data_IF_453833070896
#
_entry.id   IF_453833070896
#
_cell.length_a   1.000
_cell.length_b   1.000
_cell.length_c   1.000
_cell.angle_alpha   90.00
_cell.angle_beta   90.00
_cell.angle_gamma   90.00
#
_symmetry.space_group_name_H-M   'P 1'
#
loop_
_entity.id
_entity.type
_entity.pdbx_description
1 polymer ?
#
# COMPACT_ATOMS: atom_id res chain seq x y z
N UNK A 1 -29.73 -1.43 24.85
CA UNK A 1 -28.55 -1.06 24.30
C UNK A 1 -28.34 -0.57 22.99
N UNK A 2 -28.87 -1.37 22.09
CA UNK A 2 -29.38 -1.05 20.53
C UNK A 2 -29.78 0.45 20.16
N UNK A 3 -30.69 0.82 20.72
CA UNK A 3 -31.35 2.18 20.06
C UNK A 3 -30.94 3.54 20.70
N UNK A 4 -29.83 3.81 21.63
CA UNK A 4 -28.85 4.88 21.86
C UNK A 4 -28.06 5.01 21.24
N UNK A 5 -27.96 4.50 20.16
CA UNK A 5 -26.69 4.44 18.81
C UNK A 5 -26.93 5.08 17.56
N UNK A 6 -28.34 4.60 17.19
CA UNK A 6 -29.17 4.99 15.92
C UNK A 6 -29.29 6.26 16.70
N UNK A 7 -29.49 7.34 17.67
CA UNK A 7 -30.02 8.41 17.73
C UNK A 7 -29.41 9.35 18.04
N UNK A 8 -28.00 8.73 18.01
CA UNK A 8 -26.82 9.73 17.98
C UNK A 8 -26.16 9.78 16.76
N UNK A 9 -26.63 9.03 15.67
CA UNK A 9 -26.20 9.18 13.93
C UNK A 9 -27.07 10.11 13.55
N UNK A 10 -28.43 10.14 13.86
CA UNK A 10 -29.30 10.86 13.19
C UNK A 10 -29.17 12.43 13.71
N UNK A 11 -28.53 12.78 14.64
CA UNK A 11 -28.32 14.12 15.26
C UNK A 11 -27.02 14.91 14.64
N UNK A 12 -26.09 13.80 13.94
CA UNK A 12 -24.73 14.02 13.00
C UNK A 12 -25.33 14.28 11.64
N UNK A 13 -26.10 13.51 10.89
CA UNK A 13 -26.52 13.81 10.24
C UNK A 13 -27.69 14.85 9.77
N UNK A 14 -28.93 15.34 11.09
CA UNK A 14 -29.46 16.35 11.41
C UNK A 14 -28.62 17.45 10.74
N UNK A 15 -29.74 18.67 9.62
CA UNK A 15 -28.47 20.07 9.48
C UNK A 15 -28.85 20.92 10.44
N UNK A 16 -27.59 20.41 11.35
CA UNK A 16 -27.57 21.80 12.41
C UNK A 16 -26.84 23.13 12.34
N UNK A 17 -28.00 23.58 11.93
CA UNK A 17 -28.44 24.74 11.50
C UNK A 17 -27.29 25.91 12.34
N UNK A 18 -25.60 25.82 12.04
CA UNK A 18 -24.87 27.04 12.37
C UNK A 18 -24.73 27.71 11.00
N UNK A 19 -25.38 28.83 11.28
CA UNK A 19 -25.30 30.67 10.99
C UNK A 19 -23.84 30.06 10.25
N UNK A 20 -23.77 29.59 8.88
CA UNK A 20 -22.41 30.23 8.09
C UNK A 20 -21.33 29.03 7.52
N UNK A 21 -21.64 27.93 8.00
CA UNK A 21 -21.37 26.80 7.65
C UNK A 21 -22.02 26.57 6.27
N UNK A 22 -21.85 26.36 4.58
CA UNK A 22 -22.20 25.67 3.64
C UNK A 22 -22.45 24.12 3.83
N UNK A 23 -23.78 23.82 3.96
CA UNK A 23 -24.06 22.81 3.99
C UNK A 23 -22.80 21.51 3.23
N UNK A 24 -22.41 20.79 4.02
CA UNK A 24 -21.78 19.27 3.02
C UNK A 24 -22.41 18.97 1.81
N UNK A 25 -21.95 19.27 0.94
CA UNK A 25 -22.89 19.02 -0.50
C UNK A 25 -21.83 17.75 -0.84
N UNK A 26 -22.81 16.65 -0.88
CA UNK A 26 -22.54 15.25 -1.40
C UNK A 26 -21.42 14.77 -2.39
N UNK A 27 -21.40 16.01 -2.97
CA UNK A 27 -20.62 15.81 -4.39
C UNK A 27 -19.03 16.60 -4.14
N UNK A 28 -18.90 17.18 -2.63
CA UNK A 28 -17.55 17.22 -2.24
C UNK A 28 -16.99 16.46 -0.91
N UNK A 29 -17.91 15.31 -0.65
CA UNK A 29 -17.42 13.91 0.35
C UNK A 29 -16.65 12.93 -0.63
N UNK A 30 -15.70 12.69 -0.14
CA UNK A 30 -15.21 11.31 -0.57
C UNK A 30 -15.13 10.18 0.58
N UNK A 31 -16.07 9.18 -0.16
CA UNK A 31 -16.21 8.10 0.45
C UNK A 31 -15.09 6.59 0.58
N UNK A 32 -14.56 5.88 1.26
CA UNK A 32 -14.04 5.00 0.95
C UNK A 32 -14.96 3.78 1.78
N UNK A 33 -14.68 2.87 0.92
CA UNK A 33 -15.21 1.37 1.68
C UNK A 33 -14.53 0.40 2.02
N UNK A 34 -13.53 -0.01 2.88
CA UNK A 34 -12.93 -1.42 2.63
C UNK A 34 -11.60 -0.69 1.66
N UNK A 35 -10.99 0.54 1.61
CA UNK A 35 -10.02 0.89 1.12
C UNK A 35 -10.01 1.40 -0.35
N UNK A 36 -11.88 1.47 -0.72
CA UNK A 36 -11.89 1.32 -2.59
C UNK A 36 -12.82 2.54 -2.04
N UNK A 37 -12.18 3.84 -3.23
CA UNK A 37 -13.50 4.92 -3.36
C UNK A 37 -14.74 4.34 -3.71
N UNK A 38 -15.99 5.19 -2.73
CA UNK A 38 -17.32 4.74 -3.30
C UNK A 38 -17.98 5.81 -3.36
N UNK A 39 -19.43 5.53 -4.01
CA UNK A 39 -20.54 7.08 -4.19
C UNK A 39 -20.75 7.10 -2.60
N UNK A 40 -20.94 8.51 -2.49
CA UNK A 40 -21.58 9.08 -1.04
C UNK A 40 -23.31 8.29 -1.12
N UNK A 41 -23.74 8.61 -2.00
CA UNK A 41 -25.11 7.71 -2.13
C UNK A 41 -25.35 6.60 -1.32
N UNK A 42 -24.61 5.51 -2.16
CA UNK A 42 -24.53 4.03 -2.00
C UNK A 42 -23.27 3.93 -1.15
N UNK A 43 -22.76 4.48 -0.47
CA UNK A 43 -22.09 4.66 1.20
C UNK A 43 -23.28 4.85 2.48
N UNK A 44 -24.11 5.69 2.09
CA UNK A 44 -24.62 6.17 3.16
C UNK A 44 -26.19 5.16 3.07
N UNK A 45 -26.56 4.89 2.03
CA UNK A 45 -27.39 3.59 1.75
C UNK A 45 -26.56 2.19 2.59
N UNK A 46 -25.58 2.00 2.30
CA UNK A 46 -24.81 0.53 3.08
C UNK A 46 -25.12 0.66 4.49
N UNK A 47 -24.60 2.22 5.37
CA UNK A 47 -24.57 2.63 6.38
C UNK A 47 -26.14 2.33 7.24
N UNK A 48 -27.11 2.79 6.15
CA UNK A 48 -28.60 2.96 7.02
C UNK A 48 -28.93 0.99 6.93
N UNK A 49 -27.93 0.12 6.18
CA UNK A 49 -28.55 -1.02 6.03
C UNK A 49 -28.24 -1.37 6.79
N UNK A 50 -26.68 -1.06 7.73
CA UNK A 50 -25.94 -1.22 8.54
C UNK A 50 -24.73 -2.65 8.49
N UNK A 51 -24.43 -2.49 6.98
CA UNK A 51 -23.96 -3.14 6.28
C UNK A 51 -22.21 -2.91 6.34
N UNK A 52 -22.09 -1.62 6.79
CA UNK A 52 -20.66 -1.19 7.09
C UNK A 52 -21.15 0.07 8.37
N UNK A 53 -19.85 -0.45 8.79
CA UNK A 53 -19.48 -0.03 9.98
C UNK A 53 -18.23 1.10 10.35
N UNK A 54 -18.10 2.02 10.47
CA UNK A 54 -16.84 3.19 10.52
C UNK A 54 -17.07 4.21 11.23
N UNK A 55 -15.83 4.54 12.17
CA UNK A 55 -16.00 6.39 12.27
C UNK A 55 -15.25 6.96 10.88
N UNK A 56 -15.63 7.36 9.98
CA UNK A 56 -14.66 8.69 9.54
C UNK A 56 -13.58 9.61 10.56
N UNK A 57 -12.47 9.24 10.63
CA UNK A 57 -12.02 9.98 11.33
C UNK A 57 -11.47 11.31 10.13
N UNK A 58 -12.03 12.15 9.76
CA UNK A 58 -12.07 13.41 9.29
C UNK A 58 -10.28 13.47 8.85
N UNK A 59 -9.77 12.95 8.23
CA UNK A 59 -8.41 13.04 7.58
C UNK A 59 -8.47 14.60 7.32
N UNK A 60 -7.51 15.18 7.73
CA UNK A 60 -7.15 16.54 7.65
C UNK A 60 -7.56 16.78 6.18
N UNK A 61 -8.56 17.96 6.12
CA UNK A 61 -9.19 19.13 4.76
C UNK A 61 -8.09 18.91 3.75
N UNK A 62 -6.63 20.08 4.44
CA UNK A 62 -6.00 20.01 3.94
C UNK A 62 -4.78 18.72 3.24
N UNK A 63 -4.92 17.55 3.74
CA UNK A 63 -3.98 15.95 3.15
C UNK A 63 -5.05 15.50 2.15
N UNK A 64 -6.49 15.81 2.44
CA UNK A 64 -7.48 15.33 1.45
C UNK A 64 -7.74 16.34 0.00
N UNK A 65 -7.55 17.21 0.41
CA UNK A 65 -7.47 18.56 -0.87
C UNK A 65 -6.28 18.30 -1.70
N UNK A 66 -4.75 17.80 -0.87
CA UNK A 66 -3.40 18.10 -1.56
C UNK A 66 -3.54 16.29 -2.89
N UNK A 67 -4.12 15.36 -2.34
CA UNK A 67 -4.34 14.48 -2.78
C UNK A 67 -5.81 14.08 -3.66
N UNK A 68 -6.86 14.68 -3.28
CA UNK A 68 -7.88 14.48 -4.32
C UNK A 68 -8.62 15.61 -4.99
N UNK A 69 -8.21 16.89 -4.63
CA UNK A 69 -8.78 18.33 -5.07
C UNK A 69 -10.03 18.87 -4.34
N UNK A 70 -10.37 19.88 -4.68
CA UNK A 70 -10.96 20.35 -4.37
C UNK A 70 -12.68 19.58 -3.54
N UNK A 71 -12.45 18.29 -4.63
CA UNK A 71 -13.61 17.01 -4.13
C UNK A 71 -13.84 16.61 -2.92
N UNK A 72 -12.49 16.82 -2.20
CA UNK A 72 -12.66 16.76 -1.03
C UNK A 72 -12.67 17.36 -0.10
N UNK A 73 -12.93 18.66 -0.44
CA UNK A 73 -13.18 20.10 0.56
C UNK A 73 -13.36 20.08 1.66
N UNK A 74 -14.77 18.62 1.72
CA UNK A 74 -15.45 18.58 2.94
C UNK A 74 -14.87 16.96 3.96
N UNK A 75 -13.75 16.79 3.83
CA UNK A 75 -12.97 15.65 3.76
C UNK A 75 -13.60 14.30 3.27
N UNK A 76 -12.53 13.10 4.13
CA UNK A 76 -12.81 11.93 3.62
C UNK A 76 -13.51 11.01 4.42
N UNK A 77 -14.20 9.85 4.26
CA UNK A 77 -14.72 9.41 5.20
C UNK A 77 -14.55 7.95 5.10
N UNK A 78 -14.13 7.09 6.33
CA UNK A 78 -13.72 5.54 5.94
C UNK A 78 -14.41 4.55 6.33
N UNK A 79 -14.88 3.59 5.62
CA UNK A 79 -16.10 2.86 6.02
C UNK A 79 -15.20 1.59 6.12
N UNK A 80 -15.94 -0.07 6.70
CA UNK A 80 -15.46 -1.27 6.84
C UNK A 80 -16.69 -1.56 7.04
N UNK A 81 -16.37 -2.96 6.24
CA UNK A 81 -17.82 -3.83 5.88
C UNK A 81 -17.68 -4.73 7.28
N UNK A 82 -19.68 -4.54 7.72
CA UNK A 82 -19.61 -5.39 8.97
C UNK A 82 -19.51 -6.44 8.70
N UNK A 83 -19.07 -7.66 9.13
CA UNK A 83 -19.16 -9.02 8.98
C UNK A 83 -18.57 -9.07 7.43
N UNK A 84 -17.13 -8.75 7.82
CA UNK A 84 -16.21 -9.32 6.46
C UNK A 84 -16.37 -10.70 6.33
N UNK A 85 -17.46 -11.36 5.10
CA UNK A 85 -16.75 -12.83 5.11
C UNK A 85 -15.45 -12.98 4.86
N UNK A 86 -15.13 -14.43 5.98
CA UNK A 86 -13.88 -14.68 6.27
C UNK A 86 -13.12 -14.44 4.67
N UNK A 87 -11.86 -13.71 4.67
CA UNK A 87 -11.65 -13.19 3.44
C UNK A 87 -11.35 -14.41 2.66
N UNK A 88 -12.46 -14.08 1.47
CA UNK A 88 -12.43 -15.59 0.34
C UNK A 88 -10.75 -15.81 0.22
N UNK A 89 -10.99 -17.36 0.11
CA UNK A 89 -9.42 -18.12 0.45
C UNK A 89 -9.31 -17.50 -1.08
N UNK A 90 -7.70 -16.86 -0.85
CA UNK A 90 -6.97 -16.17 -1.54
C UNK A 90 -6.87 -17.67 -3.27
N UNK A 91 -7.17 -17.26 -4.13
CA UNK A 91 -7.19 -18.16 -5.26
C UNK A 91 -5.01 -18.40 -5.66
N UNK A 92 -4.85 -19.34 -6.63
CA UNK A 92 -3.62 -19.87 -6.69
C UNK A 92 -2.79 -18.94 -6.95
N UNK A 93 -3.71 -18.02 -8.18
CA UNK A 93 -2.83 -16.84 -9.02
C UNK A 93 -3.20 -15.27 -8.35
N UNK A 94 -3.44 -15.60 -7.27
CA UNK A 94 -3.86 -14.21 -6.52
C UNK A 94 -2.75 -13.98 -5.52
N UNK A 95 -2.69 -12.54 -5.37
CA UNK A 95 -1.74 -12.01 -4.47
C UNK A 95 -3.17 -11.25 -2.97
N UNK A 96 -2.01 -10.80 -2.06
CA UNK A 96 -2.61 -9.65 -1.10
C UNK A 96 -1.37 -9.16 -0.44
N UNK A 97 -1.45 -8.11 -0.08
CA UNK A 97 -0.98 -6.93 0.72
C UNK A 97 -1.28 -6.64 1.55
N UNK A 98 -0.31 -6.74 2.67
CA UNK A 98 -0.40 -6.43 4.18
C UNK A 98 0.17 -5.07 4.45
N UNK A 99 -0.03 -4.00 4.29
CA UNK A 99 0.70 -2.93 4.69
C UNK A 99 0.67 -2.30 5.52
N UNK A 100 1.62 -2.14 6.36
CA UNK A 100 1.96 -0.79 7.75
C UNK A 100 2.61 -0.16 7.66
N UNK A 101 1.98 1.45 7.86
CA UNK A 101 3.30 2.06 8.38
C UNK A 101 3.11 3.03 9.39
N UNK A 102 3.62 3.89 9.60
CA UNK A 102 3.13 5.07 11.08
C UNK A 102 1.70 5.56 10.74
N UNK A 103 1.06 5.73 12.40
CA UNK A 103 -0.44 5.99 11.50
C UNK A 103 -0.28 7.74 11.18
N UNK A 104 0.83 8.35 12.09
CA UNK A 104 1.21 9.84 10.84
C UNK A 104 0.92 9.93 9.84
N UNK A 105 1.03 9.31 8.52
CA UNK A 105 0.47 8.87 7.55
C UNK A 105 -1.10 8.51 6.48
N UNK A 106 -1.72 8.75 8.05
CA UNK A 106 -3.14 8.33 8.02
C UNK A 106 -3.81 9.43 6.60
N UNK A 107 -4.68 8.79 5.78
CA UNK A 107 -5.27 9.90 4.61
C UNK A 107 -4.00 10.17 3.61
N UNK A 108 -2.96 9.91 3.84
CA UNK A 108 -2.22 9.77 2.33
C UNK A 108 -2.55 8.38 1.60
N UNK A 109 -2.23 8.20 0.41
CA UNK A 109 -2.42 7.37 -0.68
C UNK A 109 -1.10 6.38 -0.35
N UNK A 110 -1.71 5.07 -0.43
CA UNK A 110 -0.72 4.36 -0.46
C UNK A 110 -0.92 3.80 -2.18
N UNK A 111 0.13 3.76 -3.14
CA UNK A 111 0.44 3.56 -4.33
C UNK A 111 1.21 2.20 -5.16
N UNK A 112 0.71 0.99 -5.57
CA UNK A 112 1.10 0.27 -5.78
C UNK A 112 1.57 0.51 -7.53
N UNK A 113 3.13 0.48 -7.91
CA UNK A 113 3.53 0.93 -9.27
C UNK A 113 3.70 -0.54 -9.92
N UNK A 114 3.15 -0.85 -11.22
CA UNK A 114 3.44 -2.09 -11.91
C UNK A 114 4.06 -1.78 -12.89
N UNK A 115 5.52 -2.39 -13.60
CA UNK A 115 5.92 -1.80 -14.81
C UNK A 115 5.81 -3.19 -15.75
N UNK A 116 6.18 -2.79 -17.21
CA UNK A 116 6.44 -3.61 -18.06
C UNK A 116 7.53 -4.36 -18.27
N UNK A 117 7.03 -5.64 -18.25
CA UNK A 117 8.53 -6.40 -18.24
C UNK A 117 9.48 -6.39 -19.11
N UNK A 118 9.34 -6.05 -20.24
CA UNK A 118 10.15 -5.00 -20.99
C UNK A 118 10.72 -3.46 -20.98
N UNK A 119 10.46 -3.02 -20.21
CA UNK A 119 10.58 -1.49 -20.44
C UNK A 119 9.86 -1.34 -18.74
N UNK A 120 11.19 -1.45 -17.96
CA UNK A 120 11.23 -0.77 -16.27
C UNK A 120 10.86 0.57 -16.26
N UNK A 121 11.17 1.90 -17.23
CA UNK A 121 10.94 3.02 -16.75
C UNK A 121 9.42 3.05 -17.22
N UNK A 122 8.84 2.39 -17.63
CA UNK A 122 7.13 2.25 -18.28
C UNK A 122 6.24 2.14 -16.94
N UNK A 123 5.15 2.70 -16.65
CA UNK A 123 4.52 2.45 -15.31
C UNK A 123 3.68 1.48 -16.51
N UNK A 124 3.01 0.27 -16.23
CA UNK A 124 2.13 -0.50 -17.11
C UNK A 124 0.89 0.35 -16.02
N UNK A 125 0.53 -0.10 -14.82
CA UNK A 125 -0.73 0.24 -13.99
C UNK A 125 -0.23 0.78 -12.71
N UNK A 126 -1.49 1.53 -11.72
CA UNK A 126 -0.86 2.33 -11.05
C UNK A 126 -2.26 1.82 -10.30
N UNK A 127 -2.64 1.12 -8.91
CA UNK A 127 -3.27 1.02 -8.17
C UNK A 127 -3.50 1.45 -6.49
N UNK A 128 -4.10 2.36 -5.97
CA UNK A 128 -4.00 3.20 -4.74
C UNK A 128 -4.61 3.05 -3.92
N UNK A 129 -4.73 2.59 -2.76
CA UNK A 129 -5.64 2.39 -1.85
C UNK A 129 -5.13 3.65 -0.63
N UNK A 130 -6.37 4.34 0.49
CA UNK A 130 -6.08 5.13 1.45
C UNK A 130 -5.46 4.24 3.14
N UNK A 131 -4.46 5.01 3.14
CA UNK A 131 -3.75 4.68 4.34
C UNK A 131 -4.91 5.03 5.53
N UNK A 132 -5.23 3.66 6.62
CA UNK A 132 -6.40 3.49 7.24
C UNK A 132 -5.63 3.09 8.92
N UNK A 133 -5.55 3.74 10.06
CA UNK A 133 -5.25 3.14 11.05
C UNK A 133 -3.33 2.44 10.69
N UNK A 134 -2.82 3.36 10.29
CA UNK A 134 -1.31 3.15 9.60
C UNK A 134 -1.59 1.63 8.78
N UNK A 135 -2.85 1.07 8.22
CA UNK A 135 -2.20 -0.05 7.58
C UNK A 135 -2.92 0.45 6.25
N UNK A 136 -2.95 -0.22 5.22
CA UNK A 136 -3.16 -0.65 3.54
C UNK A 136 -3.39 -1.96 3.07
N UNK A 137 -4.15 -2.26 2.47
CA UNK A 137 -4.09 -3.61 1.59
C UNK A 137 -4.84 -3.37 0.10
N UNK A 138 -3.81 -4.47 -0.41
CA UNK A 138 -3.82 -4.46 -1.89
C UNK A 138 -4.37 -6.16 -2.06
N UNK A 139 -5.07 -6.27 -3.06
CA UNK A 139 -5.58 -7.40 -3.87
C UNK A 139 -5.91 -7.41 -5.05
N UNK A 140 -4.38 -8.51 -5.78
CA UNK A 140 -5.04 -8.94 -7.30
C UNK A 140 -4.71 -9.68 -7.57
N UNK A 141 -4.50 -10.67 -8.83
CA UNK A 141 -3.81 -11.33 -9.82
C UNK A 141 -2.56 -11.12 -10.15
N UNK A 142 -1.77 -12.43 -9.78
CA UNK A 142 -0.41 -12.09 -10.36
C UNK A 142 -0.53 -12.25 -11.92
N UNK A 143 0.00 -11.66 -12.54
CA UNK A 143 -0.05 -11.11 -14.21
C UNK A 143 1.19 -11.95 -14.65
N UNK A 144 2.76 -10.91 -14.13
CA UNK A 144 4.04 -11.23 -14.41
C UNK A 144 4.89 -11.21 -12.93
N UNK A 145 5.65 -12.15 -12.95
CA UNK A 145 6.71 -12.02 -11.90
C UNK A 145 7.72 -10.42 -12.29
N UNK A 146 7.23 -9.42 -12.26
CA UNK A 146 7.59 -7.89 -13.05
C UNK A 146 7.89 -7.10 -11.14
N UNK A 147 8.80 -6.90 -10.61
CA UNK A 147 9.28 -6.57 -9.61
C UNK A 147 8.12 -4.87 -10.12
N UNK A 148 7.72 -4.56 -8.64
CA UNK A 148 7.09 -3.56 -8.69
C UNK A 148 7.33 -2.71 -7.65
N UNK A 149 7.01 -1.49 -7.22
CA UNK A 149 7.01 -0.55 -6.31
C UNK A 149 5.79 0.22 -5.39
N UNK A 150 5.84 -0.14 -4.06
CA UNK A 150 5.04 -0.04 -2.92
C UNK A 150 5.15 1.46 -2.46
N UNK A 151 4.58 2.16 -3.10
CA UNK A 151 4.86 3.80 -1.94
C UNK A 151 3.62 4.27 -1.35
N UNK A 152 4.45 5.20 -0.65
CA UNK A 152 3.32 6.15 0.28
C UNK A 152 3.73 7.81 0.21
N UNK A 153 2.69 8.60 -0.34
CA UNK A 153 3.38 10.00 -0.14
C UNK A 153 2.65 10.64 -1.97
N UNK A 154 3.30 11.70 -1.79
CA UNK A 154 2.90 12.60 -2.97
C UNK A 154 4.23 11.85 -4.05
N UNK A 155 3.39 11.54 -5.16
CA UNK A 155 4.10 10.96 -6.69
C UNK A 155 4.72 12.74 -7.13
N UNK A 156 5.54 12.66 -7.73
CA UNK A 156 6.80 11.55 -8.05
C UNK A 156 7.83 11.51 -6.91
N UNK A 157 7.93 12.42 -5.77
CA UNK A 157 8.58 12.09 -4.47
C UNK A 157 7.95 11.20 -3.45
N UNK A 158 7.69 10.09 -3.21
CA UNK A 158 7.21 9.74 -2.50
C UNK A 158 7.52 9.67 -0.95
N UNK A 159 7.47 9.74 0.57
CA UNK A 159 7.74 10.23 1.36
C UNK A 159 8.65 8.75 1.80
N UNK A 160 7.44 7.23 1.64
CA UNK A 160 8.53 5.84 1.46
C UNK A 160 7.94 5.24 0.18
N UNK A 161 9.25 4.19 0.35
CA UNK A 161 8.87 2.90 -1.13
C UNK A 161 9.44 2.00 -0.71
N UNK A 162 9.37 0.91 -0.94
CA UNK A 162 10.03 -0.47 -1.58
C UNK A 162 9.76 -1.04 -2.38
N UNK A 163 10.54 -1.85 -2.86
CA UNK A 163 10.32 -2.96 -3.79
C UNK A 163 9.95 -4.27 -3.76
N UNK A 164 9.23 -4.33 -4.59
CA UNK A 164 8.39 -6.03 -4.12
C UNK A 164 8.07 -6.57 -5.59
N UNK A 165 7.76 -7.96 -5.38
CA UNK A 165 7.17 -8.86 -6.11
C UNK A 165 5.77 -9.30 -5.83
N UNK A 166 4.66 -8.59 -7.03
CA UNK A 166 3.72 -9.59 -6.68
C UNK A 166 3.54 -10.88 -7.22
N UNK A 167 4.04 -11.93 -5.80
CA UNK A 167 4.00 -13.36 -5.81
C UNK A 167 2.54 -13.68 -5.66
N UNK A 168 2.04 -15.23 -5.76
CA UNK A 168 1.44 -15.53 -5.57
C UNK A 168 1.07 -15.73 -3.57
N UNK A 169 -0.08 -15.49 -2.69
CA UNK A 169 0.43 -15.58 -1.69
C UNK A 169 -0.31 -14.08 -1.17
N UNK A 170 0.57 -14.32 0.33
CA UNK A 170 -0.09 -12.87 1.33
C UNK A 170 1.28 -12.57 1.27
N UNK A 171 1.69 -11.54 0.80
CA UNK A 171 2.86 -10.29 1.33
C UNK A 171 2.23 -9.41 2.40
N UNK A 172 3.49 -9.40 3.44
CA UNK A 172 3.51 -8.31 4.10
C UNK A 172 4.83 -7.49 4.27
N UNK A 173 3.62 -6.29 4.14
CA UNK A 173 4.88 -5.22 3.92
C UNK A 173 4.97 -4.16 5.35
N UNK A 174 6.06 -3.70 5.59
CA UNK A 174 6.28 -2.82 6.38
C UNK A 174 7.36 -1.44 6.20
N UNK A 175 6.24 -0.34 6.12
CA UNK A 175 7.00 0.77 5.05
C UNK A 175 7.97 1.68 6.15
N UNK A 176 7.76 1.42 7.22
CA UNK A 176 9.06 1.92 8.26
C UNK A 176 10.18 1.20 8.32
N UNK A 177 10.43 0.22 8.66
CA UNK A 177 11.22 -1.13 8.48
C UNK A 177 11.61 -1.40 6.93
N UNK A 178 10.96 -0.64 5.54
CA UNK A 178 11.30 -1.29 4.63
C UNK A 178 11.30 -2.57 4.48
N UNK A 179 10.30 -3.44 4.68
CA UNK A 179 10.84 -4.90 4.94
C UNK A 179 9.26 -5.21 4.18
N UNK A 180 9.75 -6.22 3.18
CA UNK A 180 8.70 -7.46 2.48
C UNK A 180 9.07 -8.40 2.78
N UNK A 181 8.08 -9.03 3.50
CA UNK A 181 8.53 -10.61 3.36
C UNK A 181 6.77 -11.31 2.91
N UNK A 182 6.54 -12.69 3.45
CA UNK A 182 5.72 -13.92 3.06
C UNK A 182 5.29 -14.51 2.02
N UNK A 183 5.98 -14.17 0.71
CA UNK A 183 6.08 -15.17 -0.43
C UNK A 183 7.30 -15.69 -0.94
N UNK A 184 7.71 -16.86 -1.37
CA UNK A 184 8.53 -16.97 -2.00
C UNK A 184 10.05 -16.27 -2.83
N UNK A 185 9.66 -15.26 -3.50
CA UNK A 185 10.50 -13.89 -3.84
C UNK A 185 10.42 -13.48 -3.13
N UNK A 186 9.64 -12.86 -2.46
CA UNK A 186 10.17 -11.59 -1.39
C UNK A 186 11.03 -11.91 -0.56
N UNK A 187 10.95 -13.35 0.05
CA UNK A 187 11.43 -13.59 1.31
C UNK A 187 13.06 -14.35 0.41
N UNK A 188 13.09 -14.51 -0.64
CA UNK A 188 14.68 -15.08 -1.48
C UNK A 188 14.95 -13.18 -1.48
N UNK A 189 14.56 -12.80 -2.25
CA UNK A 189 14.96 -10.91 -2.08
C UNK A 189 15.24 -10.67 -0.60
N UNK A 190 14.59 -10.53 0.21
CA UNK A 190 14.95 -9.78 1.39
C UNK A 190 16.59 -10.85 2.02
N UNK A 191 16.35 -12.06 1.64
CA UNK A 191 17.69 -12.60 2.36
C UNK A 191 18.82 -12.57 1.87
N UNK A 192 18.77 -12.57 0.37
CA UNK A 192 19.95 -12.08 -0.16
C UNK A 192 20.35 -10.53 0.05
N UNK A 193 19.47 -9.45 0.12
CA UNK A 193 19.96 -7.94 0.65
C UNK A 193 19.86 -8.14 2.29
N UNK A 194 19.58 -8.98 2.82
CA UNK A 194 20.58 -9.48 4.52
C UNK A 194 21.85 -9.17 4.06
N UNK A 195 22.00 -10.36 3.27
CA UNK A 195 23.28 -11.08 3.16
C UNK A 195 24.36 -9.97 2.42
N UNK A 196 24.14 -9.28 1.33
CA UNK A 196 24.62 -8.19 0.87
C UNK A 196 24.99 -6.96 1.85
N UNK A 197 23.99 -6.53 2.54
CA UNK A 197 24.32 -5.58 3.58
C UNK A 197 25.13 -6.24 4.87
N UNK A 198 25.79 -7.21 4.78
CA UNK A 198 26.80 -7.86 5.95
C UNK A 198 27.93 -6.98 5.41
N UNK A 199 28.25 -7.40 3.56
CA UNK A 199 29.46 -7.06 2.92
C UNK A 199 29.38 -5.47 2.69
N UNK A 200 28.11 -4.93 2.88
CA UNK A 200 28.34 -3.30 2.68
C UNK A 200 28.62 -2.21 3.61
N UNK A 201 29.59 -1.46 3.06
CA UNK A 201 30.15 -0.76 4.50
C UNK A 201 31.62 -1.19 4.94
N UNK A 202 31.85 -2.13 4.79
CA UNK A 202 33.32 -3.49 5.14
C UNK A 202 34.38 -2.66 4.22
N UNK A 203 34.91 -1.28 4.69
CA UNK A 203 36.51 -1.44 4.10
C UNK A 203 37.69 -1.55 4.90
N UNK A 204 38.98 -2.03 4.11
CA UNK A 204 39.98 -2.13 4.79
C UNK A 204 40.75 -1.57 4.45
N UNK A 205 42.11 -1.65 5.22
CA UNK A 205 43.38 -0.51 4.95
C UNK A 205 44.18 -1.61 3.90
N UNK A 206 43.74 -2.36 3.65
CA UNK A 206 44.77 -3.21 2.71
C UNK A 206 43.79 -3.65 1.50
N UNK A 207 44.68 -2.99 -0.02
CA UNK A 207 43.84 -2.54 -0.94
C UNK A 207 43.41 -4.35 -1.68
N UNK A 208 44.42 -5.43 -1.17
CA UNK A 208 43.90 -6.59 -1.29
C UNK A 208 42.90 -7.50 -0.29
N UNK A 209 43.24 -6.97 0.39
CA UNK A 209 41.39 -7.32 0.73
C UNK A 209 40.25 -7.00 0.81
N UNK A 210 40.31 -5.67 0.16
CA UNK A 210 39.21 -5.09 -0.75
C UNK A 210 38.97 -5.24 -1.70
N UNK A 211 39.78 -6.18 -2.15
CA UNK A 211 39.84 -6.12 -3.80
C UNK A 211 39.17 -8.03 -3.85
N UNK A 212 39.35 -8.72 -2.73
CA UNK A 212 39.11 -9.85 -2.29
C UNK A 212 37.44 -9.64 -1.60
N UNK A 213 37.01 -8.95 -0.86
CA UNK A 213 35.79 -8.80 -0.72
C UNK A 213 35.20 -8.27 -2.04
N UNK A 214 35.25 -7.64 -2.95
CA UNK A 214 34.35 -7.05 -4.32
C UNK A 214 34.46 -8.49 -4.99
N UNK A 215 35.53 -9.15 -4.73
CA UNK A 215 35.51 -10.59 -5.32
C UNK A 215 34.02 -11.51 -4.99
N UNK A 216 33.95 -11.56 -3.65
CA UNK A 216 32.84 -12.38 -2.69
C UNK A 216 31.79 -12.14 -3.14
N UNK A 217 31.53 -10.47 -3.10
CA UNK A 217 30.56 -10.17 -3.10
C UNK A 217 30.15 -10.22 -4.52
N UNK A 218 30.33 -9.99 -5.56
CA UNK A 218 30.57 -10.62 -7.09
C UNK A 218 29.77 -12.37 -6.88
N UNK A 219 30.61 -12.57 -6.69
CA UNK A 219 30.39 -14.45 -6.68
C UNK A 219 29.17 -14.19 -6.22
N UNK A 220 29.09 -14.42 -4.95
CA UNK A 220 27.42 -13.96 -4.17
C UNK A 220 26.25 -13.32 -5.55
N UNK A 221 26.37 -12.45 -6.00
CA UNK A 221 25.64 -11.73 -6.86
C UNK A 221 24.87 -12.68 -7.94
N UNK A 222 26.25 -13.29 -8.37
CA UNK A 222 26.08 -14.06 -9.61
C UNK A 222 25.72 -15.11 -9.28
N UNK A 223 25.86 -16.06 -8.17
CA UNK A 223 25.19 -17.24 -8.00
C UNK A 223 23.37 -17.26 -7.41
N UNK A 224 23.14 -16.06 -6.81
CA UNK A 224 21.59 -15.39 -6.51
C UNK A 224 21.06 -15.53 -7.54
N UNK A 225 21.76 -14.56 -8.82
CA UNK A 225 21.23 -14.49 -10.40
C UNK A 225 20.70 -15.89 -10.88
N UNK A 226 21.94 -16.28 -10.64
CA UNK A 226 22.06 -18.39 -11.44
C UNK A 226 20.64 -18.85 -11.26
N UNK A 227 20.73 -18.85 -9.34
CA UNK A 227 19.35 -19.75 -9.09
C UNK A 227 18.45 -18.98 -9.21
N UNK A 228 18.17 -17.80 -9.74
CA UNK A 228 16.82 -16.78 -9.82
C UNK A 228 16.44 -17.19 -11.33
N UNK A 229 17.43 -17.06 -12.38
CA UNK A 229 17.01 -16.75 -13.88
C UNK A 229 15.98 -16.73 -14.38
N UNK A 230 15.18 -18.45 -13.71
CA UNK A 230 13.99 -18.27 -14.54
C UNK A 230 12.81 -17.78 -13.90
N UNK A 231 12.85 -16.68 -13.00
CA UNK A 231 12.17 -15.77 -12.21
C UNK A 231 12.21 -14.36 -12.28
N UNK A 232 11.33 -13.68 -11.85
CA UNK A 232 11.54 -12.51 -11.40
C UNK A 232 12.62 -11.76 -11.11
N UNK A 233 13.03 -12.34 -9.84
CA UNK A 233 14.67 -11.49 -8.96
C UNK A 233 15.58 -11.86 -10.32
N UNK A 234 15.90 -12.99 -10.79
CA UNK A 234 16.72 -13.13 -12.06
C UNK A 234 17.09 -11.98 -13.10
N UNK A 235 15.55 -11.87 -13.60
CA UNK A 235 15.47 -10.27 -13.99
C UNK A 235 15.97 -9.22 -13.90
N UNK A 236 15.02 -8.53 -12.57
CA UNK A 236 15.72 -7.91 -11.77
C UNK A 236 17.02 -7.55 -11.88
N UNK A 237 17.77 -8.66 -11.31
CA UNK A 237 19.03 -8.22 -11.06
C UNK A 237 20.40 -8.60 -12.09
N UNK A 238 19.82 -9.27 -13.74
CA UNK A 238 20.64 -9.33 -14.66
C UNK A 238 20.98 -7.74 -15.63
N UNK A 239 19.63 -7.00 -15.33
CA UNK A 239 19.73 -5.23 -15.45
C UNK A 239 20.24 -4.06 -14.82
N UNK A 240 20.57 -4.82 -13.52
CA UNK A 240 20.97 -3.44 -12.21
C UNK A 240 22.70 -3.72 -12.56
#
# INVERSE_FOLDING_TARGET
>A
MKNVIYLFFIILFSPISVKGQEMLSPDSTICFIDSKEADYQFTAKKMGDGEIDGFGEVISVRNAIMNFGERARNGIWTFWTVNKPEEAPLQPDEYVIYGTINPAYNGELAMLFTFKATDWEKIQHVDTVMVADGKFCFRGKVNDYNPSILAVGNYPKPTRSVELFLDAGKIQVSLDSLSVVGTPLNDALRQFEKTMKKYDGMQFKSDSINKMLGMSRRAIRKEFIKQNIHNGIGRLYCYK
#
